data_IF_385924276303
#
_entry.id   IF_385924276303
#
_cell.length_a   1.000
_cell.length_b   1.000
_cell.length_c   1.000
_cell.angle_alpha   90.00
_cell.angle_beta   90.00
_cell.angle_gamma   90.00
#
_symmetry.space_group_name_H-M   'P 1'
#
loop_
_entity.id
_entity.type
_entity.pdbx_description
1 polymer ?
#
# COMPACT_ATOMS: atom_id res chain seq x y z
N UNK A 1 2.79 -32.76 -7.18
CA UNK A 1 1.29 -32.11 -7.07
C UNK A 1 1.16 -31.57 -8.27
N UNK A 2 0.06 -31.52 -8.97
CA UNK A 2 -0.36 -31.05 -10.15
C UNK A 2 -0.98 -29.34 -9.57
N UNK A 3 -0.88 -28.34 -9.31
CA UNK A 3 -1.18 -27.13 -9.03
C UNK A 3 -2.12 -26.13 -9.86
N UNK A 4 -3.12 -25.49 -9.76
CA UNK A 4 -3.58 -24.80 -10.42
C UNK A 4 -2.80 -23.39 -10.91
N UNK A 5 -2.45 -23.43 -12.48
CA UNK A 5 -1.53 -22.11 -12.31
C UNK A 5 -2.23 -21.22 -13.59
N UNK A 6 -1.25 -20.18 -14.53
CA UNK A 6 -1.93 -19.77 -15.17
C UNK A 6 -0.96 -19.06 -16.16
N UNK A 7 -1.35 -18.88 -17.69
CA UNK A 7 -0.36 -18.25 -18.47
C UNK A 7 -0.95 -17.33 -19.19
N UNK A 8 -0.44 -16.10 -19.73
CA UNK A 8 -0.31 -15.10 -20.46
C UNK A 8 -0.72 -15.73 -21.38
N UNK A 9 -1.41 -14.90 -22.34
CA UNK A 9 -1.84 -15.34 -24.21
C UNK A 9 -0.54 -14.68 -24.53
N UNK A 10 0.35 -15.33 -25.73
CA UNK A 10 1.16 -14.42 -26.67
C UNK A 10 0.70 -13.25 -27.39
N UNK A 11 1.03 -12.30 -27.28
CA UNK A 11 0.93 -10.95 -28.26
C UNK A 11 0.56 -11.24 -29.22
N UNK A 12 0.18 -10.57 -30.25
CA UNK A 12 -0.21 -11.27 -31.64
C UNK A 12 -1.49 -12.32 -31.92
N UNK A 13 -1.53 -12.78 -31.57
CA UNK A 13 -2.64 -14.28 -30.97
C UNK A 13 -4.14 -13.25 -30.98
N UNK A 14 -4.98 -13.48 -32.00
CA UNK A 14 -6.26 -12.88 -31.20
C UNK A 14 -7.01 -13.58 -30.61
N UNK A 15 -6.98 -13.65 -29.53
CA UNK A 15 -7.23 -14.23 -28.34
C UNK A 15 -8.74 -13.52 -27.65
N UNK A 16 -9.63 -14.28 -27.16
CA UNK A 16 -11.10 -13.64 -26.27
C UNK A 16 -10.29 -13.19 -25.25
N UNK A 17 -8.90 -13.86 -24.90
CA UNK A 17 -8.74 -14.06 -23.50
C UNK A 17 -7.24 -13.72 -23.13
N UNK A 18 -6.52 -12.66 -22.64
CA UNK A 18 -5.61 -12.33 -22.28
C UNK A 18 -4.71 -13.13 -21.35
N UNK A 19 -5.31 -14.04 -20.51
CA UNK A 19 -4.51 -14.67 -19.60
C UNK A 19 -5.47 -16.13 -19.20
N UNK A 20 -5.06 -17.43 -19.39
CA UNK A 20 -5.79 -18.98 -18.92
C UNK A 20 -5.64 -19.16 -18.07
N UNK A 21 -6.23 -20.03 -17.29
CA UNK A 21 -6.13 -20.50 -16.24
C UNK A 21 -6.37 -22.05 -16.44
N UNK A 22 -5.44 -22.85 -15.75
CA UNK A 22 -5.19 -24.38 -16.34
C UNK A 22 -5.45 -25.16 -14.63
N UNK A 23 -6.19 -26.32 -14.59
CA UNK A 23 -6.09 -27.13 -13.76
C UNK A 23 -4.94 -28.13 -13.03
N UNK A 24 -5.07 -28.81 -12.39
CA UNK A 24 -3.79 -29.90 -12.22
C UNK A 24 -3.50 -30.50 -12.90
N UNK A 25 -4.56 -30.68 -14.03
CA UNK A 25 -3.68 -31.56 -15.14
C UNK A 25 -3.45 -30.89 -16.52
N UNK A 26 -3.12 -29.77 -16.51
CA UNK A 26 -3.60 -28.86 -17.35
C UNK A 26 -4.04 -28.35 -18.85
N UNK A 27 -5.41 -29.06 -18.33
CA UNK A 27 -6.69 -28.65 -18.82
C UNK A 27 -7.15 -27.05 -18.37
N UNK A 28 -7.22 -25.91 -19.68
CA UNK A 28 -7.83 -24.60 -19.44
C UNK A 28 -8.97 -24.81 -18.27
N UNK A 29 -9.10 -24.04 -17.67
CA UNK A 29 -9.99 -23.53 -16.31
C UNK A 29 -10.95 -22.96 -16.76
N UNK A 30 -11.77 -22.69 -17.25
CA UNK A 30 -12.05 -21.34 -17.85
C UNK A 30 -12.87 -20.74 -16.60
N UNK A 31 -13.68 -20.96 -15.34
CA UNK A 31 -14.35 -20.79 -14.41
C UNK A 31 -13.49 -19.60 -13.62
N UNK A 32 -12.34 -19.89 -13.94
CA UNK A 32 -11.66 -18.45 -13.36
C UNK A 32 -10.72 -17.93 -13.87
N UNK A 33 -10.77 -17.89 -15.28
CA UNK A 33 -10.00 -17.84 -16.74
C UNK A 33 -11.41 -16.82 -16.94
N UNK A 34 -12.27 -16.63 -16.40
CA UNK A 34 -13.42 -15.77 -17.28
C UNK A 34 -13.71 -14.93 -15.57
N UNK A 35 -14.11 -15.19 -14.76
CA UNK A 35 -13.72 -14.90 -13.52
C UNK A 35 -12.51 -13.61 -13.40
N UNK A 36 -11.23 -13.86 -13.53
CA UNK A 36 -10.19 -13.16 -14.40
C UNK A 36 -10.51 -11.61 -14.63
N UNK A 37 -11.29 -12.10 -16.25
CA UNK A 37 -11.57 -11.10 -17.13
C UNK A 37 -12.63 -10.54 -16.80
N UNK A 38 -13.84 -10.68 -15.96
CA UNK A 38 -14.75 -10.33 -15.79
C UNK A 38 -14.46 -9.46 -14.20
N UNK A 39 -13.55 -9.72 -13.71
CA UNK A 39 -12.60 -8.74 -12.28
C UNK A 39 -11.92 -7.81 -12.98
N UNK A 40 -11.24 -7.50 -14.23
CA UNK A 40 -10.47 -6.36 -14.69
C UNK A 40 -11.49 -5.73 -15.61
N UNK A 41 -12.94 -6.27 -15.93
CA UNK A 41 -13.82 -4.67 -16.25
C UNK A 41 -14.55 -3.88 -14.87
N UNK A 42 -14.74 -4.65 -14.01
CA UNK A 42 -14.62 -3.99 -12.76
C UNK A 42 -13.78 -3.44 -11.67
N UNK A 43 -12.74 -3.57 -11.83
CA UNK A 43 -11.36 -3.43 -10.86
C UNK A 43 -10.10 -3.18 -12.02
N UNK A 44 -9.24 -2.75 -11.21
CA UNK A 44 -8.09 -3.05 -11.57
C UNK A 44 -7.15 -4.25 -11.91
N UNK A 45 -6.52 -4.17 -13.04
CA UNK A 45 -5.64 -5.43 -13.46
C UNK A 45 -5.00 -6.25 -12.24
N UNK A 46 -4.44 -5.22 -11.37
CA UNK A 46 -3.61 -6.03 -10.55
C UNK A 46 -4.22 -6.33 -9.07
N UNK A 47 -5.75 -5.87 -8.72
CA UNK A 47 -6.79 -6.77 -8.13
C UNK A 47 -6.91 -7.89 -8.53
N UNK A 48 -7.26 -8.29 -10.01
CA UNK A 48 -7.67 -8.95 -10.60
C UNK A 48 -7.10 -10.59 -10.59
N UNK A 49 -5.77 -9.71 -10.88
CA UNK A 49 -4.54 -11.00 -10.63
C UNK A 49 -4.31 -11.15 -9.40
N UNK A 50 -4.47 -10.25 -8.14
CA UNK A 50 -4.76 -10.63 -6.68
C UNK A 50 -5.56 -11.46 -6.64
N UNK A 51 -6.63 -11.25 -6.72
CA UNK A 51 -7.40 -12.63 -6.62
C UNK A 51 -7.55 -13.65 -7.07
N UNK A 52 -7.09 -13.39 -8.40
CA UNK A 52 -6.86 -15.49 -8.88
C UNK A 52 -5.64 -16.00 -7.90
N UNK A 53 -4.45 -14.91 -7.87
CA UNK A 53 -3.64 -15.78 -6.94
C UNK A 53 -3.96 -16.22 -5.61
N UNK A 54 -5.13 -15.56 -5.16
CA UNK A 54 -4.81 -15.89 -3.93
C UNK A 54 -6.33 -17.32 -3.91
N UNK A 55 -7.13 -17.13 -4.73
CA UNK A 55 -7.68 -18.32 -5.69
C UNK A 55 -7.02 -20.03 -6.01
N UNK A 56 -6.11 -19.75 -6.84
CA UNK A 56 -5.41 -21.22 -6.99
C UNK A 56 -5.11 -22.01 -5.74
N UNK A 57 -4.43 -21.97 -4.97
CA UNK A 57 -4.41 -22.79 -4.07
C UNK A 57 -5.54 -23.07 -3.16
N UNK A 58 -6.83 -22.69 -3.14
CA UNK A 58 -7.74 -22.98 -2.73
C UNK A 58 -8.54 -24.18 -3.83
N UNK A 59 -8.33 -24.06 -4.82
CA UNK A 59 -9.01 -24.92 -5.98
C UNK A 59 -8.06 -26.04 -6.43
N UNK A 60 -6.56 -26.08 -5.91
CA UNK A 60 -5.68 -26.63 -6.61
C UNK A 60 -6.02 -28.03 -5.06
N UNK A 61 -6.53 -27.35 -3.89
CA UNK A 61 -7.03 -27.79 -2.80
C UNK A 61 -7.93 -28.66 -3.06
N UNK A 62 -9.10 -27.90 -3.42
CA UNK A 62 -10.44 -28.72 -3.64
C UNK A 62 -10.45 -29.94 -4.06
N UNK A 63 -9.68 -29.68 -5.11
CA UNK A 63 -9.48 -31.28 -6.44
C UNK A 63 -8.57 -32.27 -5.22
N UNK A 64 -8.19 -32.21 -3.97
CA UNK A 64 -7.43 -33.40 -3.40
C UNK A 64 -8.11 -33.26 -1.90
N UNK A 65 -9.14 -33.11 -1.44
CA UNK A 65 -9.53 -32.98 -0.40
C UNK A 65 -11.25 -33.30 -0.65
N UNK A 66 -11.50 -34.22 0.35
CA UNK A 66 -12.60 -34.63 0.41
C UNK A 66 -13.49 -34.32 2.01
N UNK A 67 -14.36 -33.22 1.61
CA UNK A 67 -14.46 -32.23 2.44
C UNK A 67 -15.91 -32.59 2.41
N UNK A 68 -16.62 -32.71 2.02
CA UNK A 68 -18.56 -32.91 1.87
C UNK A 68 -19.15 -34.10 2.33
N UNK A 69 -19.51 -34.90 3.35
CA UNK A 69 -19.88 -36.45 3.16
C UNK A 69 -18.45 -37.24 2.45
N UNK A 70 -17.65 -37.34 2.70
CA UNK A 70 -16.59 -37.68 2.09
C UNK A 70 -16.02 -38.24 0.61
N UNK A 71 -17.04 -37.20 0.01
CA UNK A 71 -16.91 -36.72 -1.35
C UNK A 71 -15.99 -35.47 -1.50
N UNK A 72 -15.35 -35.57 -2.68
CA UNK A 72 -14.38 -34.00 -3.54
C UNK A 72 -15.94 -33.31 -3.71
N UNK A 73 -15.52 -31.69 -3.33
CA UNK A 73 -16.28 -30.98 -3.73
C UNK A 73 -16.10 -30.54 -4.92
N UNK A 74 -16.90 -30.29 -5.82
CA UNK A 74 -17.06 -29.32 -7.01
C UNK A 74 -17.13 -28.19 -6.90
N UNK A 75 -16.66 -27.09 -7.95
CA UNK A 75 -16.68 -25.65 -7.40
C UNK A 75 -18.27 -25.22 -7.95
N UNK A 76 -18.92 -26.10 -8.56
CA UNK A 76 -20.08 -25.76 -9.16
C UNK A 76 -21.29 -26.23 -7.94
N UNK A 77 -20.93 -26.96 -7.05
CA UNK A 77 -21.73 -27.68 -6.18
C UNK A 77 -22.88 -27.13 -5.50
N UNK A 78 -23.58 -26.98 -4.83
CA UNK A 78 -24.71 -26.10 -3.58
C UNK A 78 -23.70 -25.34 -2.63
N UNK A 79 -24.42 -24.27 -1.88
CA UNK A 79 -23.73 -23.37 -1.52
C UNK A 79 -23.19 -23.95 0.30
N UNK A 80 -24.05 -25.11 0.47
CA UNK A 80 -23.92 -25.85 1.30
C UNK A 80 -22.46 -26.63 1.67
N UNK A 81 -21.98 -27.64 0.16
CA UNK A 81 -21.25 -27.76 0.25
C UNK A 81 -19.69 -27.32 -0.15
N UNK A 82 -19.81 -26.44 -0.56
CA UNK A 82 -18.97 -25.17 -0.59
C UNK A 82 -18.41 -24.44 0.45
N UNK A 83 -19.50 -24.26 1.52
CA UNK A 83 -19.14 -23.46 2.87
C UNK A 83 -18.06 -24.69 3.61
N UNK A 84 -18.70 -25.55 3.55
CA UNK A 84 -17.81 -27.02 4.28
C UNK A 84 -16.84 -27.16 3.20
N UNK A 85 -16.55 -26.83 2.36
CA UNK A 85 -15.13 -26.84 1.83
C UNK A 85 -14.07 -25.71 1.74
N UNK A 86 -14.99 -24.77 2.25
CA UNK A 86 -14.06 -23.09 2.78
C UNK A 86 -14.08 -23.48 4.10
N UNK A 87 -14.58 -23.96 5.08
CA UNK A 87 -14.16 -24.03 6.29
C UNK A 87 -13.18 -24.78 6.67
N UNK A 88 -13.45 -26.20 6.07
CA UNK A 88 -12.10 -27.11 5.71
C UNK A 88 -10.77 -26.56 4.98
N UNK A 89 -10.64 -25.34 4.61
CA UNK A 89 -9.45 -25.14 3.98
C UNK A 89 -9.43 -24.42 4.54
N UNK A 90 -10.06 -23.15 5.52
CA UNK A 90 -9.14 -22.27 6.33
C UNK A 90 -9.64 -23.00 7.63
N UNK A 91 -9.29 -23.76 7.98
CA UNK A 91 -8.82 -24.90 9.45
C UNK A 91 -7.41 -25.05 8.41
N UNK A 92 -7.52 -26.08 7.66
CA UNK A 92 -6.64 -27.13 7.30
C UNK A 92 -5.02 -26.42 6.92
N UNK A 93 -5.24 -25.31 6.42
CA UNK A 93 -4.44 -24.61 5.28
C UNK A 93 -4.17 -23.22 5.69
N UNK A 94 -5.41 -22.67 6.07
CA UNK A 94 -4.96 -20.94 6.76
C UNK A 94 -5.40 -21.39 8.27
N UNK A 95 -4.78 -22.39 8.65
CA UNK A 95 -5.21 -22.56 10.51
C UNK A 95 -5.32 -21.40 11.16
N UNK A 96 -6.73 -21.39 10.81
CA UNK A 96 -7.92 -20.58 11.14
C UNK A 96 -8.71 -21.70 12.31
N UNK A 97 -9.35 -20.96 13.38
CA UNK A 97 -10.50 -21.67 14.32
C UNK A 97 -11.85 -21.53 13.58
N UNK A 98 -12.51 -21.75 13.55
CA UNK A 98 -14.12 -21.32 12.75
C UNK A 98 -14.83 -22.02 13.52
N UNK A 99 -15.78 -21.24 14.04
CA UNK A 99 -16.77 -21.22 15.23
C UNK A 99 -18.18 -20.94 14.79
N UNK A 100 -19.11 -21.57 15.11
CA UNK A 100 -20.71 -21.32 14.36
C UNK A 100 -21.31 -20.27 15.41
N UNK A 101 -22.13 -19.40 14.76
CA UNK A 101 -22.49 -18.60 15.50
C UNK A 101 -23.60 -17.99 14.65
N UNK A 102 -25.20 -18.39 15.14
CA UNK A 102 -26.43 -18.57 14.48
C UNK A 102 -26.00 -18.72 12.90
N UNK A 103 -26.19 -18.14 12.02
CA UNK A 103 -26.33 -18.24 10.43
C UNK A 103 -25.22 -18.82 9.81
N UNK A 104 -24.29 -17.82 10.35
CA UNK A 104 -22.82 -17.79 10.14
C UNK A 104 -21.50 -18.12 10.84
N UNK A 105 -20.81 -18.41 10.31
CA UNK A 105 -19.03 -18.76 11.36
C UNK A 105 -18.67 -17.25 11.21
N UNK A 106 -17.92 -17.81 12.90
CA UNK A 106 -16.90 -16.28 13.14
C UNK A 106 -15.55 -17.79 12.57
N UNK A 107 -14.87 -16.80 12.14
CA UNK A 107 -13.21 -16.98 11.76
C UNK A 107 -12.17 -16.09 12.45
N UNK A 108 -11.75 -16.81 13.68
CA UNK A 108 -10.64 -16.14 14.00
C UNK A 108 -9.24 -16.96 13.45
N UNK A 109 -8.39 -16.08 13.41
CA UNK A 109 -6.92 -16.81 12.84
C UNK A 109 -5.60 -16.86 13.68
N UNK A 110 -5.16 -17.95 13.52
CA UNK A 110 -4.32 -18.23 14.70
C UNK A 110 -2.69 -17.99 13.79
N UNK A 111 -2.33 -18.03 13.09
CA UNK A 111 -0.87 -17.47 12.13
C UNK A 111 -0.78 -16.60 10.74
N UNK A 112 -2.07 -16.35 10.10
CA UNK A 112 -2.07 -16.06 8.79
C UNK A 112 -2.27 -14.49 9.45
N UNK A 113 -1.90 -13.51 8.19
CA UNK A 113 -2.73 -12.18 8.86
C UNK A 113 -3.94 -11.82 8.29
N UNK A 114 -4.68 -11.18 9.22
CA UNK A 114 -5.97 -10.72 8.92
C UNK A 114 -6.38 -10.47 7.50
N UNK A 115 -5.74 -9.68 6.83
CA UNK A 115 -5.32 -8.82 5.15
C UNK A 115 -5.54 -10.56 4.31
N UNK A 116 -4.52 -11.42 4.68
CA UNK A 116 -4.38 -12.89 3.72
C UNK A 116 -5.85 -13.46 3.91
N UNK A 117 -6.60 -13.89 5.31
CA UNK A 117 -7.74 -14.30 5.15
C UNK A 117 -8.71 -13.61 4.53
N UNK A 118 -8.86 -12.18 4.90
CA UNK A 118 -10.01 -11.16 4.65
C UNK A 118 -9.84 -11.14 2.49
N UNK A 119 -8.68 -11.22 2.02
CA UNK A 119 -8.40 -11.02 0.84
C UNK A 119 -8.66 -12.40 0.14
N UNK A 120 -8.61 -13.81 0.76
CA UNK A 120 -9.08 -14.85 0.28
C UNK A 120 -10.58 -14.65 0.20
N UNK A 121 -11.22 -14.56 1.42
CA UNK A 121 -12.87 -15.03 1.37
C UNK A 121 -13.33 -13.76 0.78
N UNK A 122 -12.86 -12.71 0.64
CA UNK A 122 -13.36 -11.53 -0.74
C UNK A 122 -12.91 -11.75 -1.88
N UNK A 123 -12.12 -12.50 -2.53
CA UNK A 123 -11.50 -13.29 -4.07
C UNK A 123 -12.73 -14.39 -3.83
N UNK A 124 -12.66 -15.16 -3.05
CA UNK A 124 -13.67 -16.23 -3.28
C UNK A 124 -15.57 -16.07 -3.86
N UNK A 125 -15.94 -14.64 -2.43
CA UNK A 125 -17.01 -14.20 -2.62
C UNK A 125 -17.72 -13.44 -4.35
N UNK A 126 -16.06 -12.96 -4.87
CA UNK A 126 -16.40 -11.84 -5.97
C UNK A 126 -15.97 -13.24 -7.13
N UNK A 127 -15.16 -13.98 -6.83
CA UNK A 127 -15.62 -15.32 -7.93
C UNK A 127 -16.90 -16.17 -7.60
N UNK A 128 -17.78 -16.60 -6.91
CA UNK A 128 -19.11 -16.88 -6.84
C UNK A 128 -20.41 -15.41 -7.65
N UNK A 129 -19.54 -14.25 -7.32
CA UNK A 129 -20.58 -13.13 -8.04
C UNK A 129 -20.30 -12.89 -9.59
N UNK A 130 -19.14 -12.95 -10.07
CA UNK A 130 -18.68 -13.36 -11.40
C UNK A 130 -19.32 -14.14 -12.19
N UNK A 131 -19.49 -15.63 -11.72
CA UNK A 131 -20.01 -16.63 -11.99
C UNK A 131 -21.89 -16.89 -11.92
N UNK A 132 -22.45 -16.61 -11.05
CA UNK A 132 -24.02 -16.06 -11.41
C UNK A 132 -24.27 -15.09 -12.53
N UNK A 133 -23.05 -13.82 -12.54
CA UNK A 133 -23.73 -13.18 -13.42
C UNK A 133 -23.53 -13.23 -14.92
N UNK A 134 -22.66 -14.60 -14.76
CA UNK A 134 -22.30 -15.09 -16.22
C UNK A 134 -23.21 -16.26 -16.86
N UNK A 135 -24.02 -16.47 -15.73
CA UNK A 135 -24.65 -17.99 -15.36
C UNK A 135 -24.47 -18.72 -15.79
N UNK A 136 -22.92 -19.16 -15.07
CA UNK A 136 -22.17 -20.51 -14.78
C UNK A 136 -22.31 -20.88 -13.17
N UNK A 137 -22.89 -19.99 -12.23
CA UNK A 137 -23.48 -21.23 -10.98
C UNK A 137 -24.69 -20.54 -11.03
N UNK A 138 -25.69 -21.54 -10.71
CA UNK A 138 -27.05 -21.64 -10.33
C UNK A 138 -27.32 -21.15 -9.42
N UNK A 139 -26.88 -21.18 -8.20
CA UNK A 139 -27.12 -20.98 -6.58
C UNK A 139 -26.74 -19.92 -6.16
N UNK A 140 -27.24 -19.30 -5.12
CA UNK A 140 -26.95 -18.29 -4.41
C UNK A 140 -25.51 -18.21 -3.86
N UNK A 141 -25.03 -16.83 -3.91
CA UNK A 141 -23.18 -16.98 -3.26
C UNK A 141 -22.98 -17.89 -2.13
N UNK A 142 -22.25 -18.59 -2.17
CA UNK A 142 -21.81 -18.95 -0.71
C UNK A 142 -20.96 -18.56 0.49
N UNK A 143 -20.57 -17.72 -0.19
CA UNK A 143 -20.12 -16.63 0.67
C UNK A 143 -21.20 -15.60 1.52
N UNK A 144 -22.40 -15.57 0.95
CA UNK A 144 -23.65 -14.48 1.67
C UNK A 144 -24.18 -15.06 2.12
N UNK A 145 -24.49 -14.17 3.65
CA UNK A 145 -25.63 -15.21 4.97
C UNK A 145 -26.61 -14.26 4.06
N UNK A 146 -27.79 -15.05 3.46
CA UNK A 146 -28.92 -14.85 3.01
C UNK A 146 -30.34 -14.63 4.03
N UNK A 147 -29.56 -14.95 4.94
CA UNK A 147 -30.41 -14.62 6.54
C UNK A 147 -30.21 -13.08 7.42
N UNK A 148 -29.13 -12.87 7.07
CA UNK A 148 -28.81 -11.36 7.38
C UNK A 148 -29.00 -10.31 7.13
N UNK A 149 -29.51 -10.32 5.63
CA UNK A 149 -30.00 -9.40 4.40
C UNK A 149 -31.54 -9.38 5.06
N UNK A 150 -32.33 -10.50 5.11
CA UNK A 150 -33.61 -10.96 5.53
C UNK A 150 -34.36 -10.30 6.93
N UNK A 151 -32.91 -10.38 7.75
CA UNK A 151 -32.97 -9.54 8.80
C UNK A 151 -33.08 -8.14 8.90
N UNK A 152 -31.80 -7.49 7.98
CA UNK A 152 -31.68 -6.43 7.52
C UNK A 152 -33.29 -5.44 6.83
N UNK A 153 -34.24 -5.99 6.49
CA UNK A 153 -35.37 -5.90 5.67
C UNK A 153 -36.52 -5.40 6.94
N UNK A 154 -36.62 -6.90 7.52
CA UNK A 154 -37.50 -6.83 8.90
C UNK A 154 -37.36 -5.73 9.88
N UNK A 155 -35.72 -5.45 9.80
CA UNK A 155 -36.00 -4.50 10.68
C UNK A 155 -35.80 -2.80 10.53
N UNK A 156 -36.14 -2.92 9.22
CA UNK A 156 -36.27 -1.39 8.61
C UNK A 156 -37.37 -1.30 8.67
N UNK A 157 -38.55 -2.50 8.46
CA UNK A 157 -40.29 -2.13 8.53
C UNK A 157 -40.81 -2.06 9.98
N UNK A 158 -40.33 -2.16 10.97
CA UNK A 158 -40.67 -2.80 12.26
C UNK A 158 -40.07 -1.45 13.24
N UNK A 159 -39.08 -0.99 12.55
CA UNK A 159 -38.59 0.16 13.81
C UNK A 159 -39.00 1.26 13.43
N UNK A 160 -39.53 1.83 14.61
CA UNK A 160 -40.37 2.87 14.80
C UNK A 160 -39.10 3.83 14.51
N UNK A 161 -39.75 4.71 13.53
CA UNK A 161 -38.74 5.94 13.19
C UNK A 161 -38.17 6.72 14.03
N UNK A 162 -37.03 6.45 14.94
CA UNK A 162 -36.15 7.68 15.39
C UNK A 162 -35.48 8.68 14.42
N UNK A 163 -36.33 9.79 14.11
CA UNK A 163 -36.16 10.90 13.71
C UNK A 163 -33.95 11.12 13.45
N UNK A 164 -33.23 10.76 12.92
CA UNK A 164 -32.06 11.51 12.29
C UNK A 164 -31.97 11.96 11.50
N UNK A 165 -32.20 13.65 11.17
CA UNK A 165 -31.78 14.35 10.41
C UNK A 165 -30.90 13.97 9.00
N UNK A 166 -31.37 13.63 8.16
CA UNK A 166 -30.79 13.49 6.80
C UNK A 166 -30.08 14.79 6.40
N UNK A 167 -28.96 14.92 6.08
CA UNK A 167 -28.32 15.73 5.50
C UNK A 167 -28.68 15.80 4.52
N UNK A 168 -29.02 16.94 3.14
CA UNK A 168 -29.35 16.72 1.90
C UNK A 168 -27.93 16.68 1.44
N UNK A 169 -28.38 15.76 0.33
CA UNK A 169 -27.92 15.05 -0.60
C UNK A 169 -27.65 16.33 -1.61
N UNK A 170 -26.71 16.71 -2.40
CA UNK A 170 -26.90 17.50 -3.25
C UNK A 170 -27.21 16.61 -4.86
N UNK A 171 -27.94 17.04 -5.24
CA UNK A 171 -28.20 15.98 -6.40
C UNK A 171 -27.28 16.58 -7.93
N UNK A 172 -26.44 15.43 -7.73
CA UNK A 172 -26.54 15.36 -9.17
C UNK A 172 -24.37 14.99 -8.80
N UNK A 173 -24.22 13.55 -9.06
CA UNK A 173 -22.84 12.80 -9.37
C UNK A 173 -22.85 11.34 -8.37
N UNK A 174 -22.94 10.45 -9.75
CA UNK A 174 -22.57 9.19 -9.64
C UNK A 174 -22.66 8.33 -8.65
N UNK A 175 -23.54 6.99 -8.89
CA UNK A 175 -24.03 6.12 -8.57
C UNK A 175 -23.12 5.52 -7.29
N UNK A 176 -23.23 5.96 -5.97
CA UNK A 176 -22.16 5.53 -4.60
C UNK A 176 -22.05 4.10 -5.00
N UNK A 177 -21.52 3.35 -5.22
CA UNK A 177 -20.98 2.18 -5.18
C UNK A 177 -21.42 1.73 -3.79
N UNK A 178 -22.05 0.80 -3.28
CA UNK A 178 -22.51 0.49 -2.07
C UNK A 178 -21.45 0.17 -1.21
N UNK A 179 -21.03 0.97 0.04
CA UNK A 179 -20.09 -0.04 0.65
C UNK A 179 -20.04 -1.47 0.92
N UNK A 180 -19.31 -1.85 0.74
CA UNK A 180 -18.90 -3.22 1.44
C UNK A 180 -19.51 -3.34 2.19
N UNK A 181 -20.71 -3.37 2.86
CA UNK A 181 -20.91 -3.83 4.22
C UNK A 181 -20.43 -5.17 4.49
N UNK A 182 -19.69 -5.46 5.68
CA UNK A 182 -19.22 -6.58 5.90
C UNK A 182 -20.34 -7.50 6.77
N UNK A 183 -21.30 -7.22 6.66
CA UNK A 183 -22.69 -7.60 7.69
C UNK A 183 -23.43 -8.60 6.78
N UNK A 184 -22.89 -9.08 5.84
CA UNK A 184 -23.47 -10.21 4.80
C UNK A 184 -22.45 -11.31 4.64
N UNK A 185 -21.68 -10.94 4.98
CA UNK A 185 -20.74 -12.29 5.06
C UNK A 185 -21.16 -13.75 5.50
N UNK A 186 -20.96 -14.27 5.30
CA UNK A 186 -21.20 -16.34 5.84
C UNK A 186 -19.88 -16.20 6.89
N UNK A 187 -19.09 -16.34 6.51
CA UNK A 187 -17.68 -15.95 7.27
C UNK A 187 -17.28 -14.92 7.55
N UNK A 188 -16.90 -14.53 8.52
CA UNK A 188 -17.20 -13.41 9.61
C UNK A 188 -15.48 -13.37 10.17
N UNK A 189 -14.58 -12.71 9.46
CA UNK A 189 -13.49 -12.17 10.38
C UNK A 189 -13.80 -11.73 11.60
N UNK A 190 -13.34 -12.36 12.83
CA UNK A 190 -13.09 -11.68 14.48
C UNK A 190 -11.80 -10.30 14.17
N UNK A 191 -11.97 -9.30 13.77
CA UNK A 191 -10.78 -8.33 13.90
C UNK A 191 -10.52 -8.40 15.38
N UNK A 192 -9.38 -8.70 15.66
CA UNK A 192 -8.88 -7.62 16.41
C UNK A 192 -8.97 -6.44 16.57
N UNK A 193 -9.19 -5.48 16.63
CA UNK A 193 -8.94 -4.07 16.75
C UNK A 193 -7.87 -3.82 16.06
N UNK A 194 -7.89 -3.25 14.25
CA UNK A 194 -6.86 -3.09 14.41
C UNK A 194 -6.17 -1.89 14.82
N UNK A 195 -5.04 -2.27 15.24
CA UNK A 195 -4.32 -1.02 16.20
C UNK A 195 -3.12 -0.26 14.78
N UNK A 196 -3.03 0.58 14.24
CA UNK A 196 -2.06 0.98 13.68
C UNK A 196 -0.75 1.19 14.27
N UNK A 197 0.09 0.67 13.45
CA UNK A 197 1.44 0.32 13.52
C UNK A 197 1.71 2.23 13.89
N UNK A 198 1.96 2.58 15.11
CA UNK A 198 2.64 3.86 15.03
C UNK A 198 4.10 4.29 15.00
N UNK A 199 4.20 4.69 13.79
CA UNK A 199 6.45 4.74 14.33
C UNK A 199 6.08 6.54 14.14
N UNK A 200 6.97 6.13 15.22
CA UNK A 200 7.42 7.79 15.85
C UNK A 200 8.69 8.17 16.68
N UNK A 201 9.54 7.38 15.39
CA UNK A 201 10.97 7.60 15.65
C UNK A 201 11.44 8.98 14.70
N UNK A 202 11.55 10.16 14.89
CA UNK A 202 12.02 11.24 14.32
C UNK A 202 12.95 11.26 13.46
N UNK A 203 14.62 10.08 14.06
CA UNK A 203 15.61 9.87 13.25
C UNK A 203 15.20 8.82 11.80
N UNK A 204 14.06 8.11 12.04
CA UNK A 204 13.69 6.74 11.09
C UNK A 204 13.83 7.26 9.61
N UNK A 205 13.81 8.70 9.28
CA UNK A 205 14.53 9.24 7.62
C UNK A 205 16.27 9.17 7.70
N UNK A 206 16.71 9.46 9.26
CA UNK A 206 18.56 9.69 8.97
C UNK A 206 18.37 8.06 8.86
N UNK A 207 17.86 7.36 9.61
CA UNK A 207 18.36 6.09 9.86
C UNK A 207 18.48 5.28 7.97
N UNK A 208 17.11 5.53 7.70
CA UNK A 208 16.94 4.84 5.98
C UNK A 208 18.22 5.31 5.28
N UNK A 209 18.02 6.40 5.32
CA UNK A 209 19.26 7.48 4.41
C UNK A 209 20.66 7.16 4.55
N UNK A 210 21.26 6.47 6.41
CA UNK A 210 21.89 6.26 6.36
C UNK A 210 22.44 4.58 5.89
N UNK A 211 21.49 3.88 5.89
CA UNK A 211 21.47 2.33 5.36
C UNK A 211 21.18 2.20 3.89
N UNK A 212 21.03 3.36 3.09
CA UNK A 212 20.98 3.34 1.60
C UNK A 212 21.93 4.19 1.30
N UNK A 213 23.20 4.55 2.66
CA UNK A 213 24.63 4.93 1.58
C UNK A 213 24.80 3.86 2.17
N UNK A 214 24.96 3.13 2.97
CA UNK A 214 25.75 1.60 3.35
C UNK A 214 25.49 0.70 2.09
N UNK A 215 24.27 0.54 1.76
CA UNK A 215 24.31 -0.37 0.38
C UNK A 215 24.40 0.18 -0.81
N UNK A 216 25.06 1.77 -1.15
CA UNK A 216 24.95 2.75 -2.25
C UNK A 216 24.00 2.87 -2.88
N UNK A 217 23.06 2.98 -2.00
CA UNK A 217 22.06 3.83 -2.88
C UNK A 217 22.44 5.38 -3.84
N UNK A 218 22.05 5.24 -5.30
CA UNK A 218 22.36 6.10 -6.04
C UNK A 218 21.40 7.59 -5.28
N UNK A 219 21.40 8.85 -6.33
CA UNK A 219 20.41 9.90 -6.19
C UNK A 219 19.22 9.40 -6.06
N UNK A 220 19.07 8.35 -7.83
CA UNK A 220 17.31 7.99 -7.53
C UNK A 220 16.97 7.35 -6.29
N UNK A 221 17.38 6.46 -5.80
CA UNK A 221 16.59 5.94 -4.37
C UNK A 221 17.08 7.02 -3.35
N UNK A 222 17.68 7.83 -3.03
CA UNK A 222 17.84 8.99 -2.13
C UNK A 222 16.29 10.01 -2.49
N UNK A 223 16.61 10.08 -3.42
CA UNK A 223 15.47 11.11 -3.89
C UNK A 223 14.37 10.73 -3.77
N UNK A 224 13.60 9.71 -4.50
CA UNK A 224 12.36 8.89 -3.62
C UNK A 224 12.00 8.05 -2.54
N UNK A 225 13.45 8.17 -1.47
CA UNK A 225 12.92 7.85 0.17
C UNK A 225 12.83 8.88 0.45
N UNK A 226 13.18 10.63 -0.09
CA UNK A 226 13.44 11.80 0.37
C UNK A 226 11.59 12.37 0.40
N UNK A 227 11.44 12.18 -1.22
CA UNK A 227 9.76 12.22 -1.18
C UNK A 227 8.90 11.56 -0.55
N UNK A 228 9.26 10.30 -0.24
CA UNK A 228 8.10 9.30 0.10
C UNK A 228 8.24 9.94 1.83
N UNK A 229 8.99 10.66 2.35
CA UNK A 229 9.07 10.96 3.28
C UNK A 229 8.47 12.08 3.88
N UNK A 230 9.14 13.00 3.33
CA UNK A 230 8.26 14.31 2.97
C UNK A 230 6.57 15.19 2.62
N UNK A 231 6.10 13.50 1.63
CA UNK A 231 5.22 14.37 0.97
C UNK A 231 4.01 13.09 1.67
N UNK A 232 4.80 12.18 2.34
CA UNK A 232 3.32 11.00 2.71
C UNK A 232 2.71 9.86 1.75
N UNK A 233 3.59 10.27 0.21
CA UNK A 233 2.83 9.61 -0.81
C UNK A 233 3.25 8.17 -0.92
N UNK A 234 2.49 7.07 -1.95
CA UNK A 234 2.43 6.10 -1.44
C UNK A 234 3.76 5.51 -2.66
N UNK A 235 4.87 4.21 -2.63
CA UNK A 235 5.68 4.44 -3.86
C UNK A 235 5.21 4.63 -5.00
N UNK A 236 4.52 4.01 -5.31
CA UNK A 236 3.86 3.81 -6.79
C UNK A 236 3.84 5.18 -6.83
N UNK A 237 2.91 6.39 -6.79
CA UNK A 237 2.61 7.44 -6.94
C UNK A 237 4.46 8.60 -7.30
N UNK A 238 5.11 7.96 -6.59
CA UNK A 238 6.44 8.62 -6.26
C UNK A 238 7.08 7.92 -7.63
N UNK A 239 7.39 6.58 -7.60
CA UNK A 239 7.97 6.03 -9.19
C UNK A 239 7.71 6.34 -10.43
N UNK A 240 6.02 6.60 -10.43
CA UNK A 240 5.53 6.72 -12.07
C UNK A 240 5.88 8.29 -12.46
N UNK A 241 6.27 9.04 -11.79
CA UNK A 241 6.30 10.96 -11.64
C UNK A 241 6.99 10.82 -12.82
N UNK A 242 6.13 11.70 -13.94
CA UNK A 242 6.71 12.16 -15.10
C UNK A 242 6.94 13.37 -14.86
N UNK A 243 8.21 13.80 -16.13
CA UNK A 243 8.89 14.94 -16.00
C UNK A 243 7.71 16.02 -16.66
N UNK A 244 6.71 15.97 -16.88
CA UNK A 244 5.67 16.57 -17.06
C UNK A 244 4.67 16.85 -15.41
N UNK A 245 4.33 15.92 -14.63
CA UNK A 245 3.88 15.89 -13.66
C UNK A 245 4.82 16.83 -12.96
N UNK A 246 6.03 17.15 -12.50
CA UNK A 246 7.15 17.95 -11.69
C UNK A 246 6.84 19.27 -12.79
N UNK A 247 7.09 19.43 -13.75
CA UNK A 247 7.32 20.70 -14.54
C UNK A 247 6.33 21.89 -14.28
N UNK A 248 5.13 21.01 -14.19
CA UNK A 248 4.03 22.01 -14.07
C UNK A 248 3.91 22.19 -12.53
N UNK A 249 4.43 22.00 -11.20
CA UNK A 249 4.30 22.24 -10.03
C UNK A 249 6.02 22.55 -9.26
N UNK A 250 6.68 23.11 -10.39
CA UNK A 250 8.23 22.97 -9.61
C UNK A 250 8.14 23.99 -8.82
N UNK A 251 7.33 25.45 -9.61
CA UNK A 251 7.80 26.45 -8.41
C UNK A 251 6.93 26.59 -7.08
N UNK A 252 6.51 25.55 -7.12
CA UNK A 252 6.07 25.53 -5.69
C UNK A 252 6.30 24.18 -5.11
N UNK A 253 7.81 23.82 -5.42
CA UNK A 253 8.28 22.26 -4.73
C UNK A 253 7.11 21.32 -4.47
N UNK A 254 6.72 21.28 -5.63
CA UNK A 254 5.50 20.01 -5.78
C UNK A 254 5.54 19.28 -6.82
N UNK A 255 4.98 18.04 -7.12
CA UNK A 255 4.46 17.69 -8.57
C UNK A 255 2.89 17.06 -8.50
N UNK A 256 2.79 16.93 -9.45
CA UNK A 256 1.36 16.06 -9.42
C UNK A 256 1.23 14.59 -9.57
N UNK A 257 0.26 14.44 -9.55
CA UNK A 257 0.24 12.54 -9.74
C UNK A 257 -1.14 12.22 -9.03
N UNK A 258 -2.00 11.08 -9.33
CA UNK A 258 -2.83 10.50 -9.51
C UNK A 258 -3.02 9.67 -8.44
N UNK A 259 -4.11 9.88 -7.42
CA UNK A 259 -4.24 8.67 -6.36
C UNK A 259 -4.36 7.97 -6.74
N UNK A 260 -3.69 6.59 -6.40
CA UNK A 260 -3.89 5.47 -6.03
C UNK A 260 -4.90 4.61 -5.81
N UNK A 261 -5.63 3.89 -6.60
CA UNK A 261 -7.19 3.60 -7.02
C UNK A 261 -8.40 4.57 -6.81
N UNK A 262 -7.96 5.39 -7.89
CA UNK A 262 -8.95 6.90 -8.17
C UNK A 262 -9.15 6.65 -9.45
N UNK A 263 -8.71 5.30 -10.62
CA UNK A 263 -8.42 5.56 -11.96
C UNK A 263 -8.09 6.45 -12.84
N UNK A 264 -7.28 7.17 -12.31
CA UNK A 264 -6.76 8.57 -12.84
C UNK A 264 -8.14 9.95 -12.74
N UNK A 265 -8.90 9.82 -11.86
CA UNK A 265 -10.20 10.90 -11.49
C UNK A 265 -9.57 11.23 -10.48
N UNK A 266 -8.76 11.49 -9.81
CA UNK A 266 -7.97 12.43 -8.58
C UNK A 266 -6.79 12.46 -8.57
N UNK A 267 -6.68 14.01 -8.89
CA UNK A 267 -5.27 14.41 -8.65
C UNK A 267 -4.69 14.53 -7.25
N UNK A 268 -3.62 14.10 -7.01
CA UNK A 268 -2.97 14.53 -5.74
C UNK A 268 -1.68 15.45 -5.58
N UNK A 269 -1.38 16.02 -5.11
CA UNK A 269 -0.23 17.02 -5.08
C UNK A 269 0.55 16.30 -4.05
N UNK A 270 1.86 16.10 -4.54
CA UNK A 270 2.72 15.92 -3.71
C UNK A 270 4.12 17.11 -3.19
N UNK A 271 4.15 17.34 -1.94
CA UNK A 271 4.78 18.39 -1.96
C UNK A 271 6.16 17.73 -0.86
N UNK A 272 7.32 18.62 -1.70
CA UNK A 272 8.81 18.54 -0.42
C UNK A 272 9.52 19.21 -0.92
N UNK A 273 10.84 19.06 0.12
CA UNK A 273 11.46 20.24 0.58
C UNK A 273 12.68 21.08 -0.60
N UNK A 274 13.11 21.64 -0.60
CA UNK A 274 14.15 22.75 -1.78
C UNK A 274 15.21 21.61 -1.69
N UNK A 275 15.96 21.17 -0.48
CA UNK A 275 17.08 20.48 -1.05
C UNK A 275 16.53 19.16 -1.60
N UNK A 276 15.49 18.25 -1.54
CA UNK A 276 14.93 17.59 -2.11
C UNK A 276 14.74 17.68 -3.54
N UNK A 277 14.00 19.23 -4.38
CA UNK A 277 14.04 19.73 -5.50
C UNK A 277 15.60 19.75 -5.85
N UNK A 278 16.67 20.22 -4.92
CA UNK A 278 18.06 20.17 -5.56
C UNK A 278 18.35 18.75 -6.29
N UNK A 279 18.10 17.98 -4.83
CA UNK A 279 18.79 16.51 -5.49
C UNK A 279 17.75 16.21 -6.52
N UNK A 280 16.83 15.82 -6.85
CA UNK A 280 16.21 15.90 -7.87
C UNK A 280 16.42 16.08 -9.39
N UNK A 281 16.48 17.66 -9.35
CA UNK A 281 17.29 18.14 -10.26
C UNK A 281 18.62 18.00 -10.73
N UNK A 282 19.51 17.62 -9.62
CA UNK A 282 20.83 16.92 -9.68
C UNK A 282 20.62 15.49 -10.21
N UNK A 283 19.49 14.93 -9.86
CA UNK A 283 19.37 13.69 -10.55
C UNK A 283 19.25 13.36 -12.17
N UNK A 284 18.03 14.25 -12.12
CA UNK A 284 17.76 14.34 -13.08
C UNK A 284 18.95 14.64 -14.58
N UNK A 285 19.57 15.58 -14.37
CA UNK A 285 20.64 16.38 -14.94
C UNK A 285 22.09 15.73 -14.92
N UNK A 286 22.57 14.51 -14.15
CA UNK A 286 23.86 14.21 -13.66
C UNK A 286 23.67 13.02 -13.78
N UNK A 287 22.86 12.15 -13.09
CA UNK A 287 22.94 10.62 -13.12
C UNK A 287 21.70 10.14 -13.98
N UNK A 288 20.39 10.31 -14.17
CA UNK A 288 19.46 10.20 -15.23
C UNK A 288 19.96 10.24 -16.68
N UNK A 289 20.69 11.86 -17.12
CA UNK A 289 20.97 11.66 -18.10
C UNK A 289 22.15 10.39 -18.98
N UNK A 290 22.54 9.97 -18.07
CA UNK A 290 23.56 8.65 -17.99
C UNK A 290 22.67 7.69 -18.65
N UNK A 291 21.41 7.07 -18.27
CA UNK A 291 20.96 6.07 -19.05
C UNK A 291 19.73 6.17 -19.72
N UNK A 292 19.35 7.96 -20.48
CA UNK A 292 18.46 8.88 -21.34
C UNK A 292 19.61 8.16 -22.80
N UNK A 293 18.83 7.51 -23.54
CA UNK A 293 19.43 7.00 -25.30
C UNK A 293 19.83 8.61 -25.95
N UNK A 294 19.31 9.68 -25.43
CA UNK A 294 19.43 10.81 -25.54
C UNK A 294 20.06 11.87 -24.85
N UNK A 295 20.98 11.14 -24.14
CA UNK A 295 21.61 12.05 -23.02
C UNK A 295 20.57 13.89 -23.33
N UNK A 296 19.53 13.29 -22.49
CA UNK A 296 18.69 14.64 -22.30
C UNK A 296 18.76 15.23 -20.88
N UNK A 297 19.02 16.21 -20.54
CA UNK A 297 18.75 17.34 -19.94
C UNK A 297 17.16 17.70 -19.23
N UNK A 298 17.37 18.40 -18.29
CA UNK A 298 15.60 18.34 -17.91
C UNK A 298 14.56 19.38 -18.78
N UNK A 299 15.19 20.20 -19.54
CA UNK A 299 14.98 21.51 -20.49
C UNK A 299 14.28 20.57 -21.82
N UNK A 300 14.96 19.89 -22.00
CA UNK A 300 15.23 18.88 -23.04
C UNK A 300 13.94 17.84 -23.39
N UNK A 301 13.92 17.24 -21.79
CA UNK A 301 13.16 16.29 -22.08
C UNK A 301 11.49 16.24 -22.16
N UNK A 302 11.05 15.88 -23.16
CA UNK A 302 9.34 15.64 -23.29
C UNK A 302 8.38 15.29 -21.74
N UNK A 303 7.68 15.66 -22.00
CA UNK A 303 6.49 15.65 -20.62
C UNK A 303 6.25 14.38 -19.89
N UNK A 304 5.86 13.28 -20.95
CA UNK A 304 5.53 11.69 -20.81
C UNK A 304 7.05 11.06 -20.24
N UNK A 305 8.07 11.61 -20.29
CA UNK A 305 9.36 10.72 -19.98
C UNK A 305 9.28 10.92 -18.39
N UNK A 306 9.39 9.67 -17.80
CA UNK A 306 9.40 8.78 -16.54
C UNK A 306 10.65 9.75 -15.87
N UNK A 307 10.89 10.13 -14.76
CA UNK A 307 11.86 10.93 -13.85
C UNK A 307 12.32 9.73 -13.63
N UNK A 308 11.91 8.54 -13.45
CA UNK A 308 12.96 7.23 -12.84
C UNK A 308 13.18 6.27 -13.63
N UNK A 309 14.34 6.46 -14.00
CA UNK A 309 15.02 5.20 -14.93
C UNK A 309 16.25 4.25 -14.59
N UNK A 310 15.68 2.99 -15.07
CA UNK A 310 16.92 1.99 -14.49
C UNK A 310 18.62 2.50 -15.00
N UNK A 311 19.38 1.52 -15.00
CA UNK A 311 20.55 2.21 -15.44
C UNK A 311 20.33 1.44 -17.15
N UNK A 312 19.45 0.46 -17.12
CA UNK A 312 19.34 0.19 -19.06
C UNK A 312 18.38 0.79 -19.50
N UNK A 313 18.28 2.29 -19.02
CA UNK A 313 16.94 3.26 -19.79
C UNK A 313 15.82 2.96 -19.63
N UNK A 314 15.51 2.48 -19.45
CA UNK A 314 13.70 1.60 -18.63
C UNK A 314 13.17 2.15 -17.69
N UNK A 315 11.82 2.63 -17.56
CA UNK A 315 11.41 3.24 -16.45
C UNK A 315 11.59 2.45 -14.99
N UNK A 316 12.02 2.94 -14.15
CA UNK A 316 12.15 2.30 -13.01
C UNK A 316 10.71 1.49 -11.96
N UNK A 317 10.97 0.89 -12.12
CA UNK A 317 9.53 0.08 -11.02
C UNK A 317 9.47 0.17 -10.05
N UNK A 318 8.21 -0.25 -9.17
CA UNK A 318 8.07 -0.59 -8.00
C UNK A 318 9.03 -1.77 -7.04
N UNK A 319 9.07 -2.61 -8.66
CA UNK A 319 10.05 -4.31 -7.88
C UNK A 319 10.88 -3.54 -7.87
N UNK A 320 11.82 -3.11 -8.72
CA UNK A 320 13.47 -3.00 -8.49
C UNK A 320 13.77 -1.97 -7.01
N UNK A 321 12.51 -0.59 -6.80
CA UNK A 321 12.26 0.24 -5.66
C UNK A 321 12.40 -1.02 -4.54
N UNK A 322 11.42 -1.90 -4.83
CA UNK A 322 11.25 -2.32 -3.51
C UNK A 322 12.61 -3.37 -2.87
N UNK A 323 13.02 -3.88 -3.51
CA UNK A 323 14.39 -4.71 -3.57
C UNK A 323 15.72 -3.25 -3.23
N UNK A 324 15.73 -2.51 -3.69
CA UNK A 324 16.70 -1.54 -3.10
C UNK A 324 16.54 -1.32 -1.69
N UNK A 325 14.82 -0.83 -1.27
CA UNK A 325 14.87 -0.58 -0.38
C UNK A 325 14.90 -1.32 0.97
N UNK A 326 14.53 -3.07 0.70
CA UNK A 326 15.08 -4.30 1.48
C UNK A 326 16.11 -4.16 1.52
N UNK A 327 17.08 -4.28 1.13
CA UNK A 327 18.73 -4.33 1.08
C UNK A 327 18.82 -3.05 2.25
N UNK A 328 18.11 -1.92 1.94
CA UNK A 328 18.66 -0.75 3.26
C UNK A 328 18.02 -1.52 4.57
N UNK A 329 17.12 -1.80 4.27
CA UNK A 329 16.16 -1.76 5.57
C UNK A 329 17.13 -2.93 6.37
N UNK A 330 17.34 -3.99 5.42
CA UNK A 330 17.93 -5.29 6.32
C UNK A 330 19.51 -4.92 6.98
N UNK A 331 20.08 -3.73 6.52
CA UNK A 331 21.27 -3.22 6.73
C UNK A 331 20.99 -2.23 7.89
N UNK A 332 20.01 -1.96 8.08
CA UNK A 332 19.88 -1.09 9.53
C UNK A 332 18.92 -1.82 10.69
N UNK A 333 18.57 -3.34 10.24
CA UNK A 333 17.88 -4.10 10.61
C UNK A 333 16.42 -3.48 11.36
N UNK A 334 15.89 -2.51 10.64
CA UNK A 334 14.43 -1.90 10.63
C UNK A 334 13.45 -2.89 9.94
N UNK A 335 12.34 -3.46 10.98
CA UNK A 335 11.22 -3.89 9.70
C UNK A 335 10.62 -2.74 9.40
N UNK A 336 10.92 -2.11 8.64
CA UNK A 336 9.90 -1.18 7.16
C UNK A 336 9.41 -1.58 6.01
N UNK A 337 8.24 -1.34 5.64
CA UNK A 337 8.37 -1.37 4.25
C UNK A 337 8.08 0.06 3.98
N UNK A 338 8.02 0.59 2.92
CA UNK A 338 8.12 1.85 1.89
C UNK A 338 6.82 2.42 2.18
N UNK A 339 5.29 1.34 2.92
CA UNK A 339 4.46 2.32 3.24
C UNK A 339 4.31 2.62 4.26
N UNK A 340 5.12 2.08 5.08
CA UNK A 340 5.13 2.76 6.63
C UNK A 340 5.95 4.29 6.63
N UNK A 341 6.36 4.70 5.35
CA UNK A 341 6.91 5.96 5.58
C UNK A 341 6.01 7.07 5.59
N UNK A 342 4.52 6.72 5.24
CA UNK A 342 3.17 7.55 5.26
C UNK A 342 2.68 7.25 6.54
N UNK A 343 2.96 6.30 7.18
CA UNK A 343 2.82 6.03 8.64
C UNK A 343 3.51 7.51 9.24
N UNK A 344 4.72 7.29 9.04
CA UNK A 344 5.43 8.15 9.76
C UNK A 344 5.39 9.07 9.94
N UNK A 345 4.73 9.85 7.93
CA UNK A 345 4.54 11.24 7.72
C UNK A 345 3.03 12.02 8.49
N UNK A 346 2.25 10.93 8.64
CA UNK A 346 0.73 11.04 9.12
C UNK A 346 0.98 11.20 10.34
N UNK A 347 1.93 10.59 11.26
CA UNK A 347 1.96 10.72 12.84
C UNK A 347 2.66 12.12 13.20
N UNK A 348 3.66 12.04 12.28
CA UNK A 348 4.74 13.35 12.55
C UNK A 348 3.82 14.63 11.93
N UNK A 349 2.89 14.74 11.08
CA UNK A 349 2.04 16.07 10.70
C UNK A 349 0.81 15.94 11.62
N UNK A 350 0.35 14.90 12.48
CA UNK A 350 -0.57 15.23 13.78
C UNK A 350 -0.29 15.78 14.74
N UNK A 351 1.40 15.02 15.35
CA UNK A 351 1.87 15.64 16.28
C UNK A 351 2.44 17.56 16.13
N UNK A 352 2.41 18.01 14.81
CA UNK A 352 2.83 18.92 14.67
C UNK A 352 1.16 19.59 14.57
N UNK A 353 0.22 19.53 14.49
CA UNK A 353 -1.23 19.72 14.53
C UNK A 353 -1.45 20.25 15.92
N UNK A 354 -0.87 18.84 16.53
CA UNK A 354 -1.80 18.76 17.61
C UNK A 354 -0.99 19.95 18.97
N UNK A 355 0.41 20.11 18.53
CA UNK A 355 1.63 20.94 19.38
C UNK A 355 1.30 22.09 19.10
N UNK A 356 1.23 22.73 17.40
CA UNK A 356 0.80 24.46 17.09
C UNK A 356 -0.35 24.90 17.30
N UNK A 357 -1.70 24.03 17.06
CA UNK A 357 -3.11 24.18 17.12
C UNK A 357 -3.57 24.85 18.62
N UNK A 358 -3.65 26.32 18.92
CA UNK A 358 -4.36 26.56 20.18
C UNK A 358 -5.76 26.38 20.70
N UNK A 359 -6.65 25.68 19.45
CA UNK A 359 -7.98 25.81 20.09
C UNK A 359 -8.24 24.40 19.13
N UNK A 360 -9.74 23.48 19.75
CA UNK A 360 -9.76 22.75 19.26
C UNK A 360 -10.42 22.56 17.75
N UNK A 361 -11.30 23.95 17.12
CA UNK A 361 -11.52 24.09 16.76
C UNK A 361 -10.04 23.47 15.04
N UNK A 362 -8.89 24.70 15.59
CA UNK A 362 -8.19 24.87 14.59
C UNK A 362 -7.59 23.26 14.42
N UNK A 363 -7.18 22.59 15.16
CA UNK A 363 -7.08 20.87 14.88
C UNK A 363 -7.76 20.52 14.42
N UNK A 364 -9.03 20.51 14.44
CA UNK A 364 -10.14 19.81 13.74
C UNK A 364 -9.76 20.34 12.26
N UNK A 365 -9.74 21.61 12.27
CA UNK A 365 -9.79 22.25 10.87
C UNK A 365 -8.49 21.30 9.76
N UNK A 366 -7.40 21.17 10.52
CA UNK A 366 -6.11 20.86 10.20
C UNK A 366 -5.79 19.18 9.71
N UNK A 367 -6.63 18.87 11.01
CA UNK A 367 -7.16 17.64 10.30
C UNK A 367 -7.72 16.90 9.29
N UNK A 368 -8.67 17.99 9.35
CA UNK A 368 -9.26 17.74 7.57
C UNK A 368 -8.53 18.54 6.45
N UNK A 369 -7.54 18.73 6.56
CA UNK A 369 -6.93 19.50 5.73
C UNK A 369 -6.03 18.62 5.04
N UNK A 370 -5.24 18.06 6.52
CA UNK A 370 -4.21 16.77 6.14
C UNK A 370 -4.93 15.59 5.38
N UNK A 371 -6.29 15.10 5.69
CA UNK A 371 -7.53 13.79 5.44
C UNK A 371 -7.47 14.75 3.82
N UNK A 372 -7.75 15.73 3.29
CA UNK A 372 -7.83 15.98 1.82
C UNK A 372 -6.49 16.00 0.94
N UNK A 373 -5.35 16.30 1.90
CA UNK A 373 -3.66 16.11 1.27
C UNK A 373 -3.92 14.80 1.25
N UNK A 374 -3.64 13.94 1.98
CA UNK A 374 -3.79 12.41 1.94
C UNK A 374 -4.26 11.60 1.01
N UNK A 375 -5.75 12.40 0.69
CA UNK A 375 -6.43 11.96 -0.26
C UNK A 375 -7.24 10.19 0.10
N UNK A 376 -7.42 10.41 1.36
CA UNK A 376 -7.86 8.87 2.39
C UNK A 376 -9.69 8.94 1.46
N UNK A 377 -10.26 7.64 1.32
CA UNK A 377 -11.28 7.92 1.29
C UNK A 377 -12.33 7.78 2.03
N UNK A 378 -12.00 6.96 3.30
CA UNK A 378 -12.29 6.52 4.76
C UNK A 378 -11.73 8.09 5.43
N UNK A 379 -12.70 8.98 6.05
CA UNK A 379 -12.25 10.26 6.82
C UNK A 379 -11.71 9.74 8.29
N UNK A 380 -12.66 8.14 9.29
CA UNK A 380 -12.78 7.64 9.77
C UNK A 380 -10.97 7.10 10.29
N UNK A 381 -10.30 7.26 8.73
CA UNK A 381 -8.90 6.35 9.06
C UNK A 381 -7.48 7.39 9.89
N UNK A 382 -8.17 8.28 10.13
CA UNK A 382 -7.40 9.52 11.02
C UNK A 382 -7.77 9.33 12.72
N UNK A 383 -8.91 8.26 12.80
CA UNK A 383 -9.44 8.24 14.51
C UNK A 383 -8.05 7.51 14.76
N UNK A 384 -7.92 6.40 14.18
CA UNK A 384 -6.99 5.59 14.40
C UNK A 384 -5.56 5.89 15.32
N UNK A 385 -4.83 7.12 14.40
CA UNK A 385 -3.90 8.06 15.02
C UNK A 385 -4.12 8.36 15.77
N UNK A 386 -5.56 9.24 15.86
CA UNK A 386 -5.98 10.17 17.15
C UNK A 386 -5.88 9.68 18.03
N UNK A 387 -6.41 8.62 18.41
CA UNK A 387 -6.19 7.76 19.64
C UNK A 387 -4.80 7.73 20.76
N UNK A 388 -3.68 8.01 19.94
CA UNK A 388 -2.29 8.09 20.49
C UNK A 388 -2.43 9.16 21.13
N UNK A 389 -2.23 10.55 20.34
CA UNK A 389 -2.44 11.76 20.52
C UNK A 389 -3.71 11.90 22.03
N UNK A 390 -3.17 11.21 23.06
CA UNK A 390 -3.63 12.05 24.19
C UNK A 390 -3.18 13.11 24.81
N UNK A 391 -3.69 14.70 24.74
CA UNK A 391 -3.40 15.43 24.67
C UNK A 391 -2.34 15.44 26.17
N UNK A 392 -2.32 14.91 27.27
CA UNK A 392 -1.33 15.07 28.47
C UNK A 392 -0.22 14.19 28.20
N UNK A 393 0.04 12.52 27.35
CA UNK A 393 0.88 12.20 27.00
C UNK A 393 1.72 12.89 25.72
N UNK A 394 0.71 13.37 25.26
CA UNK A 394 1.47 13.86 23.73
C UNK A 394 2.68 15.28 24.49
N UNK A 395 2.47 15.74 25.05
CA UNK A 395 3.44 17.29 25.92
C UNK A 395 4.39 16.21 26.55
N UNK A 396 4.48 15.04 27.19
CA UNK A 396 5.20 14.40 27.63
C UNK A 396 5.99 13.83 26.99
N UNK A 397 5.60 13.17 26.11
CA UNK A 397 6.28 12.40 24.96
C UNK A 397 7.10 13.51 23.79
N UNK A 398 6.47 14.91 23.79
CA UNK A 398 7.08 15.82 23.05
C UNK A 398 8.75 16.18 23.47
N UNK A 399 8.41 16.87 25.19
CA UNK A 399 9.34 17.32 25.77
C UNK A 399 10.49 16.09 26.01
N UNK A 400 10.43 15.19 26.22
CA UNK A 400 11.07 14.09 25.92
C UNK A 400 11.49 13.35 24.80
N UNK A 401 10.80 14.21 23.64
CA UNK A 401 11.54 13.71 22.29
C UNK A 401 12.51 15.13 22.09
N UNK A 402 12.07 16.07 21.92
CA UNK A 402 13.09 17.55 22.32
C UNK A 402 14.13 17.23 23.15
N UNK A 403 14.45 16.98 24.07
CA UNK A 403 15.24 16.64 24.86
C UNK A 403 15.96 15.08 24.44
N UNK A 404 15.66 14.18 24.10
CA UNK A 404 16.34 13.17 22.99
C UNK A 404 17.13 13.81 21.78
N UNK A 405 16.78 14.40 21.20
CA UNK A 405 16.90 15.04 19.54
C UNK A 405 18.22 15.92 20.48
N UNK A 406 17.97 17.11 21.12
CA UNK A 406 19.00 17.96 21.52
C UNK A 406 20.33 16.74 21.63
N UNK A 407 19.72 16.03 22.67
CA UNK A 407 21.14 15.31 23.03
C UNK A 407 21.93 14.14 22.45
N UNK A 408 21.09 13.96 21.15
CA UNK A 408 22.00 13.08 20.00
C UNK A 408 22.30 14.36 19.17
N UNK A 409 22.16 15.44 18.98
CA UNK A 409 22.77 16.47 18.56
C UNK A 409 23.97 16.95 19.02
N UNK A 410 23.66 16.83 20.30
CA UNK A 410 24.89 16.94 20.85
C UNK A 410 26.31 15.50 21.02
N UNK A 411 25.47 14.44 20.87
CA UNK A 411 26.65 13.69 20.73
C UNK A 411 27.11 13.24 19.38
N UNK A 412 26.35 13.72 18.26
CA UNK A 412 26.28 13.31 16.80
C UNK A 412 27.98 14.84 16.84
N UNK A 413 27.84 16.05 16.95
CA UNK A 413 28.55 17.11 17.33
C UNK A 413 29.85 16.50 18.19
N UNK A 414 30.05 15.84 18.91
CA UNK A 414 31.08 15.55 19.53
C UNK A 414 31.66 14.74 18.99
N UNK A 415 31.18 13.53 18.29
CA UNK A 415 31.47 12.10 17.39
C UNK A 415 32.22 12.88 16.23
N UNK A 416 31.47 14.17 15.76
CA UNK A 416 31.93 14.50 14.54
C UNK A 416 33.60 15.25 14.99
N UNK A 417 33.73 16.31 16.17
CA UNK A 417 34.62 16.22 16.98
C UNK A 417 36.04 15.85 17.30
N UNK A 418 35.27 14.35 17.59
CA UNK A 418 36.66 13.44 17.92
C UNK A 418 37.20 12.70 16.82
N UNK A 419 36.32 12.76 15.35
CA UNK A 419 36.29 11.77 14.28
C UNK A 419 37.77 13.07 13.44
N UNK A 420 37.30 14.69 13.65
CA UNK A 420 38.30 15.19 13.47
C UNK A 420 40.03 15.49 13.79
N UNK A 421 39.89 15.28 15.27
CA UNK A 421 40.65 15.37 16.70
C UNK A 421 41.67 13.85 15.83
N UNK A 422 41.34 12.46 15.35
CA UNK A 422 41.95 11.87 14.67
C UNK A 422 42.36 11.49 13.66
N UNK A 423 43.33 12.45 13.13
CA UNK A 423 43.51 12.43 11.48
C UNK A 423 43.29 10.74 10.57
N UNK A 424 42.68 10.76 9.75
CA UNK A 424 42.84 9.42 9.08
C UNK A 424 44.22 9.38 8.76
N UNK A 425 44.80 7.66 8.77
CA UNK A 425 45.80 7.46 8.34
C UNK A 425 45.50 7.32 6.43
N UNK A 426 46.66 8.41 6.22
CA UNK A 426 46.54 8.43 4.72
C UNK A 426 46.85 8.18 3.93
N UNK A 427 47.26 6.64 4.34
CA UNK A 427 47.44 5.55 3.55
C UNK A 427 46.89 4.44 2.93
N UNK A 428 45.29 4.88 3.01
CA UNK A 428 44.48 4.05 2.75
C UNK A 428 43.52 4.60 1.73
N UNK A 429 43.69 6.37 1.11
CA UNK A 429 42.79 6.57 0.87
C UNK A 429 43.48 6.88 -0.82
N UNK A 430 44.69 6.38 -0.93
CA UNK A 430 45.48 6.39 -2.16
C UNK A 430 44.95 5.59 -3.29
N UNK A 431 44.04 4.78 -3.14
CA UNK A 431 43.23 3.84 -4.29
C UNK A 431 42.08 4.31 -4.94
N UNK A 432 41.16 5.38 -4.21
CA UNK A 432 40.15 5.70 -4.62
C UNK A 432 40.31 7.67 -5.37
N UNK A 433 40.69 7.30 -6.07
CA UNK A 433 40.71 8.65 -6.73
C UNK A 433 39.14 8.73 -7.77
N UNK A 434 39.13 9.83 -7.70
CA UNK A 434 38.27 10.39 -8.92
C UNK A 434 36.26 9.97 -8.38
N UNK A 435 36.20 10.09 -6.54
CA UNK A 435 34.53 10.02 -6.52
C UNK A 435 35.06 11.30 -5.80
N UNK A 436 34.97 12.38 -6.02
CA UNK A 436 34.94 13.93 -5.30
C UNK A 436 33.30 13.88 -4.95
N UNK A 437 32.82 13.71 -3.74
CA UNK A 437 31.80 14.08 -3.38
C UNK A 437 31.73 15.35 -3.22
N UNK A 438 30.87 15.96 -3.67
CA UNK A 438 30.40 17.32 -3.90
C UNK A 438 29.65 17.90 -2.87
N UNK A 439 30.63 18.87 -1.94
CA UNK A 439 30.65 19.22 -0.88
C UNK A 439 29.10 20.18 -0.84
N UNK A 440 28.24 20.17 -1.49
CA UNK A 440 26.50 20.23 -1.27
C UNK A 440 26.08 18.98 -0.71
N UNK A 441 26.67 18.04 -1.27
CA UNK A 441 25.92 16.13 -0.56
C UNK A 441 26.54 16.78 0.48
N UNK A 442 27.40 16.66 1.11
CA UNK A 442 28.13 16.54 2.41
C UNK A 442 27.59 17.56 3.29
N UNK A 443 27.54 19.10 2.75
CA UNK A 443 26.50 20.20 3.70
C UNK A 443 24.75 19.27 3.98
N UNK A 444 24.23 18.98 2.51
CA UNK A 444 22.97 18.01 2.75
C UNK A 444 22.64 16.87 3.74
N UNK A 445 24.05 16.28 3.65
CA UNK A 445 24.32 14.89 4.54
C UNK A 445 24.74 15.88 5.97
N UNK A 446 25.32 16.63 6.31
CA UNK A 446 25.57 17.18 6.88
C UNK A 446 24.80 18.75 7.76
N UNK A 447 23.86 19.39 6.44
CA UNK A 447 23.24 20.23 6.89
C UNK A 447 21.82 19.76 7.44
N UNK A 448 21.78 19.73 8.69
CA UNK A 448 21.46 20.04 10.06
C UNK A 448 21.87 21.05 10.64
N UNK A 449 22.49 21.95 10.20
CA UNK A 449 22.63 23.44 10.87
C UNK A 449 21.81 24.89 10.30
#
# INVERSE_FOLDING_TARGET
MAKYHYHYCPEGIESRYELLVFNGENEPFLPLTDHYHDCIGRNDKSTALSYLKCLLPFFSWLDQSSNYQGKQVQWNEPPEAIRVAVEGYLMNEMRCKVREKNTFRLVNRTSKSPNTVNRFLSALKSFYKSLIRLEQYHYPNPLIDSYAILGEYKSQTEGVRKNKPRMPVEAGTEEAVPHRRLTDSYFKLINEEWQPEIIDDPRLPSHVYQAGKKVNWSLREVVIARILFESGARASEVIELTIGDYRSQRDFQEASTFNKGSHGKRVKVLRFGKDTVKLLMRYINKERVQYDEFQRTFDALPNEAPIFLTELGTPFSYEAWYYHWDKAIEECEIRLNPHKTRHWFVTTRLREIYNTSKTEAEINQRKNELIKYIKWKNTDTIKVYDHYFDEEKHREAHDQMLENMQKLESEYLNQKKNKRKKKPDLTVLENIKDVKIDPEIQALLDGLE
#
